data_IF_593932895282
#
_entry.id   IF_593932895282
#
_cell.length_a   1.000
_cell.length_b   1.000
_cell.length_c   1.000
_cell.angle_alpha   90.00
_cell.angle_beta   90.00
_cell.angle_gamma   90.00
#
_symmetry.space_group_name_H-M   'P 1'
#
loop_
_entity.id
_entity.type
_entity.pdbx_description
1 polymer ?
#
# COMPACT_ATOMS: atom_id res chain seq x y z
N UNK A 1 1.72 -49.63 19.14
CA UNK A 1 1.75 -48.72 17.85
C UNK A 1 0.45 -47.88 18.46
N UNK A 2 0.44 -47.06 18.96
CA UNK A 2 -0.71 -45.89 19.13
C UNK A 2 -0.89 -45.33 17.89
N UNK A 3 -2.00 -45.02 16.93
CA UNK A 3 -2.28 -44.42 15.73
C UNK A 3 -3.04 -43.34 16.55
N UNK A 4 -2.03 -41.93 16.33
CA UNK A 4 -2.82 -40.63 16.62
C UNK A 4 -3.17 -40.15 15.65
N UNK A 5 -4.89 -40.30 15.18
CA UNK A 5 -5.72 -39.56 14.19
C UNK A 5 -5.33 -38.25 14.47
N UNK A 6 -4.89 -37.46 13.64
CA UNK A 6 -4.83 -35.53 14.03
C UNK A 6 -6.19 -35.17 13.25
N UNK A 7 -6.83 -34.97 13.00
CA UNK A 7 -7.96 -34.01 12.87
C UNK A 7 -7.64 -32.81 12.41
N UNK A 8 -7.33 -32.86 10.92
CA UNK A 8 -6.55 -31.47 10.20
C UNK A 8 -7.99 -30.94 9.67
N UNK A 9 -8.47 -29.89 10.42
CA UNK A 9 -9.56 -29.20 10.10
C UNK A 9 -8.91 -27.66 9.21
N UNK A 10 -8.91 -27.98 7.71
CA UNK A 10 -8.69 -27.35 6.93
C UNK A 10 -9.68 -25.69 6.70
N UNK A 11 -8.63 -25.00 7.46
CA UNK A 11 -9.24 -23.64 7.24
C UNK A 11 -9.50 -22.90 6.14
N UNK A 12 -10.69 -23.36 5.24
CA UNK A 12 -10.19 -22.84 3.67
C UNK A 12 -10.42 -20.82 3.44
N UNK A 13 -10.49 -20.48 4.94
CA UNK A 13 -11.05 -18.86 4.79
C UNK A 13 -9.90 -17.91 3.78
N UNK A 14 -8.70 -18.36 3.84
CA UNK A 14 -7.72 -17.46 3.36
C UNK A 14 -7.81 -17.50 1.63
N UNK A 15 -8.52 -18.10 0.87
CA UNK A 15 -8.17 -18.60 -0.17
C UNK A 15 -9.15 -17.09 -1.39
N UNK A 16 -10.73 -17.00 -0.46
CA UNK A 16 -11.38 -15.95 -1.22
C UNK A 16 -10.64 -14.41 -0.85
N UNK A 17 -10.18 -14.31 0.08
CA UNK A 17 -9.77 -12.82 0.13
C UNK A 17 -8.83 -12.16 -0.73
N UNK A 18 -7.89 -13.34 -1.42
CA UNK A 18 -6.76 -12.79 -2.60
C UNK A 18 -7.99 -12.23 -4.15
N UNK A 19 -8.70 -13.19 -4.35
CA UNK A 19 -9.75 -13.04 -5.37
C UNK A 19 -10.76 -12.22 -5.30
N UNK A 20 -11.08 -11.72 -4.45
CA UNK A 20 -11.50 -10.33 -4.31
C UNK A 20 -11.27 -9.13 -3.94
N UNK A 21 -9.94 -9.02 -4.24
CA UNK A 21 -9.36 -7.35 -3.62
C UNK A 21 -8.35 -7.28 -4.97
N UNK A 22 -8.31 -5.59 -5.14
CA UNK A 22 -7.44 -5.00 -6.22
C UNK A 22 -6.13 -4.92 -5.50
N UNK A 23 -4.71 -5.29 -5.83
CA UNK A 23 -3.83 -4.65 -5.04
C UNK A 23 -2.92 -3.24 -6.80
N UNK A 24 -3.24 -2.20 -5.71
CA UNK A 24 -3.06 -1.41 -6.82
C UNK A 24 -1.58 -0.32 -6.20
N UNK A 25 0.03 -0.39 -7.13
CA UNK A 25 0.73 0.06 -6.82
C UNK A 25 0.72 1.97 -6.97
N UNK A 26 1.77 2.57 -5.75
CA UNK A 26 1.65 3.67 -5.91
C UNK A 26 3.05 3.98 -5.16
N UNK A 27 3.60 4.94 -6.04
CA UNK A 27 4.87 5.68 -6.08
C UNK A 27 4.85 6.83 -5.24
N UNK A 28 4.96 7.06 -4.43
CA UNK A 28 5.46 8.47 -3.85
C UNK A 28 7.14 9.00 -3.99
N UNK A 29 7.21 10.50 -3.55
CA UNK A 29 8.49 10.38 -3.30
C UNK A 29 8.34 11.72 -2.13
N UNK A 30 9.93 11.52 -1.38
CA UNK A 30 9.66 12.49 -0.07
C UNK A 30 11.25 13.10 0.07
N UNK A 31 10.93 14.57 -0.01
CA UNK A 31 12.32 15.40 -0.04
C UNK A 31 12.48 15.40 1.40
N UNK A 32 14.11 15.53 1.71
CA UNK A 32 14.74 15.77 3.02
C UNK A 32 15.73 16.75 3.09
N UNK A 33 15.83 17.73 3.90
CA UNK A 33 16.64 18.92 4.42
C UNK A 33 17.38 18.42 5.09
N UNK A 34 18.70 18.01 5.48
CA UNK A 34 19.55 17.30 6.76
C UNK A 34 18.82 15.75 6.84
N UNK A 35 18.02 15.38 8.19
CA UNK A 35 16.97 14.40 8.44
C UNK A 35 15.75 14.81 8.64
N UNK A 36 15.46 15.68 8.20
CA UNK A 36 14.17 17.06 8.19
C UNK A 36 13.13 16.56 6.91
N UNK A 37 12.03 15.69 6.88
CA UNK A 37 11.37 15.70 5.32
C UNK A 37 10.54 17.10 5.64
N UNK A 38 10.52 17.44 4.23
CA UNK A 38 10.38 18.93 4.13
C UNK A 38 9.03 18.44 2.93
N UNK A 39 8.92 17.86 1.62
CA UNK A 39 8.00 17.54 1.15
C UNK A 39 7.77 16.19 0.41
N UNK A 40 6.52 15.94 0.44
CA UNK A 40 6.28 14.17 0.25
C UNK A 40 4.91 14.61 -0.99
N UNK A 41 5.27 13.80 -2.35
CA UNK A 41 4.61 13.72 -3.25
C UNK A 41 4.18 12.32 -3.96
N UNK A 42 2.82 12.45 -4.18
CA UNK A 42 2.87 11.12 -5.38
C UNK A 42 3.37 10.92 -6.79
N UNK A 43 3.55 10.33 -7.04
CA UNK A 43 4.42 10.59 -8.27
C UNK A 43 3.98 9.55 -9.57
N UNK A 44 2.87 8.67 -8.96
CA UNK A 44 2.74 7.52 -10.38
C UNK A 44 1.57 6.49 -9.23
N UNK A 45 0.38 7.16 -9.56
CA UNK A 45 -0.86 5.84 -9.40
C UNK A 45 -0.67 4.84 -10.20
N UNK A 46 -0.44 3.49 -10.91
CA UNK A 46 -0.49 2.50 -11.27
C UNK A 46 -2.44 2.48 -11.58
N UNK A 47 -3.03 2.96 -12.42
CA UNK A 47 -4.31 2.50 -12.37
C UNK A 47 -4.66 2.91 -13.61
N UNK A 48 -5.01 2.44 -14.66
CA UNK A 48 -5.11 3.17 -15.87
C UNK A 48 -6.75 3.38 -16.16
N UNK A 49 -7.53 2.25 -15.06
CA UNK A 49 -9.19 2.36 -15.60
C UNK A 49 -9.58 2.88 -14.31
N UNK A 50 -8.98 4.11 -13.74
CA UNK A 50 -9.72 4.48 -12.27
C UNK A 50 -10.02 5.73 -12.96
N UNK A 51 -11.27 6.42 -12.23
CA UNK A 51 -12.05 7.68 -12.33
C UNK A 51 -10.92 8.40 -11.30
N UNK A 52 -10.80 9.88 -11.32
CA UNK A 52 -10.84 10.62 -10.46
C UNK A 52 -10.45 10.40 -8.98
N UNK A 53 -11.63 10.20 -8.77
CA UNK A 53 -11.81 10.19 -7.28
C UNK A 53 -11.07 8.90 -6.80
N UNK A 54 -11.33 7.83 -7.33
CA UNK A 54 -10.27 6.39 -6.97
C UNK A 54 -8.78 6.82 -6.94
N UNK A 55 -8.63 7.82 -8.06
CA UNK A 55 -6.73 8.21 -7.87
C UNK A 55 -6.41 8.60 -6.75
N UNK A 56 -7.98 10.03 -6.74
CA UNK A 56 -7.55 10.29 -4.95
C UNK A 56 -7.25 9.96 -4.20
N UNK A 57 -8.40 8.83 -3.79
CA UNK A 57 -8.33 8.14 -3.09
C UNK A 57 -6.49 7.14 -2.46
N UNK A 58 -6.70 6.76 -3.85
CA UNK A 58 -5.28 5.96 -4.00
C UNK A 58 -4.32 6.71 -3.15
N UNK A 59 -3.96 7.93 -3.82
CA UNK A 59 -3.26 9.28 -3.98
C UNK A 59 -2.51 9.78 -2.12
N UNK A 60 -4.34 9.52 -1.86
CA UNK A 60 -4.27 10.01 0.15
C UNK A 60 -3.72 8.99 0.84
N UNK A 61 -4.54 7.63 0.39
CA UNK A 61 -3.88 6.18 1.26
C UNK A 61 -1.91 6.52 0.75
N UNK A 62 -1.61 6.74 -0.52
CA UNK A 62 0.09 6.78 -0.56
C UNK A 62 0.64 7.70 0.32
N UNK A 63 -0.19 8.91 0.20
CA UNK A 63 0.63 10.07 0.94
C UNK A 63 0.86 9.78 2.05
N UNK A 64 -0.49 9.16 2.79
CA UNK A 64 -0.58 9.19 4.07
C UNK A 64 0.62 8.10 4.48
N UNK A 65 0.71 7.01 4.26
CA UNK A 65 1.58 5.74 4.46
C UNK A 65 2.50 6.46 4.43
N UNK A 66 3.44 7.16 4.03
CA UNK A 66 4.70 7.73 3.28
C UNK A 66 4.72 8.90 4.17
N UNK A 67 4.12 9.69 4.97
CA UNK A 67 3.89 10.62 5.45
C UNK A 67 4.42 9.89 7.27
N UNK A 68 3.41 8.76 7.38
CA UNK A 68 3.32 8.16 9.34
C UNK A 68 5.27 7.68 8.88
N UNK A 69 5.89 6.80 7.66
CA UNK A 69 7.07 6.14 7.76
C UNK A 69 8.02 7.19 7.35
N UNK A 70 7.91 8.92 7.30
CA UNK A 70 8.87 9.38 6.89
C UNK A 70 10.07 9.84 8.02
N UNK A 71 10.01 9.41 9.05
CA UNK A 71 11.65 9.26 9.89
C UNK A 71 12.46 7.61 9.63
N UNK A 72 11.51 6.92 9.05
CA UNK A 72 12.02 5.39 8.89
C UNK A 72 13.04 5.50 7.84
N UNK A 73 13.23 6.50 7.17
CA UNK A 73 14.79 6.60 6.10
C UNK A 73 15.88 7.54 6.27
N UNK A 74 15.73 8.13 7.43
CA UNK A 74 16.52 9.14 8.06
C UNK A 74 18.23 8.85 7.68
N UNK A 75 18.03 7.86 8.22
CA UNK A 75 19.75 6.59 8.45
C UNK A 75 20.09 6.92 7.01
N UNK A 76 19.28 6.80 6.27
CA UNK A 76 19.84 6.17 4.59
C UNK A 76 19.43 7.38 3.59
N UNK A 77 19.07 8.47 3.95
CA UNK A 77 18.76 9.73 2.92
C UNK A 77 19.15 10.81 4.03
N UNK A 78 20.43 11.36 4.34
CA UNK A 78 20.49 12.65 4.65
C UNK A 78 20.17 14.00 3.84
N UNK A 79 20.12 14.15 2.90
CA UNK A 79 20.00 15.11 1.72
C UNK A 79 19.89 14.33 0.79
N UNK A 80 18.30 14.89 0.12
CA UNK A 80 17.79 14.46 -1.72
C UNK A 80 16.33 14.03 -1.22
N UNK A 81 16.12 13.00 -2.14
CA UNK A 81 14.94 12.36 -2.71
C UNK A 81 14.62 11.06 -2.30
N UNK A 82 13.79 10.24 -1.22
CA UNK A 82 13.67 8.91 -0.87
C UNK A 82 12.18 8.81 -2.18
N UNK A 83 12.14 7.41 -3.10
CA UNK A 83 11.19 7.04 -3.91
C UNK A 83 10.48 6.03 -3.32
N UNK A 84 9.63 5.59 -3.00
CA UNK A 84 8.80 4.51 -2.14
C UNK A 84 7.04 3.63 -2.78
N UNK A 85 7.58 2.89 -2.87
CA UNK A 85 6.74 2.05 -3.43
C UNK A 85 5.48 1.21 -2.85
N UNK A 86 4.13 1.72 -2.74
CA UNK A 86 3.32 1.71 -2.12
C UNK A 86 1.93 0.07 -2.60
N UNK A 87 1.80 -0.90 -1.14
CA UNK A 87 1.20 -1.44 -2.46
C UNK A 87 -0.14 -1.71 -1.49
N UNK A 88 -1.59 -1.02 -2.08
CA UNK A 88 -2.45 -0.88 -1.44
C UNK A 88 -3.39 -1.62 -1.90
N UNK A 89 -3.99 -2.66 -1.28
CA UNK A 89 -4.73 -3.19 -1.24
C UNK A 89 -6.60 -3.09 -1.02
N UNK A 90 -7.45 -3.52 -1.76
CA UNK A 90 -8.63 -2.87 -1.91
C UNK A 90 -9.95 -3.84 -1.85
N UNK A 91 -10.58 -3.82 -1.67
CA UNK A 91 -11.95 -4.12 -2.14
C UNK A 91 -12.49 -3.69 -3.17
N UNK A 92 -12.58 -5.36 -4.42
CA UNK A 92 -12.96 -4.64 -5.56
C UNK A 92 -14.63 -4.44 -4.98
N UNK A 93 -15.39 -4.71 -4.78
CA UNK A 93 -16.93 -4.02 -5.29
C UNK A 93 -16.45 -2.88 -3.95
N UNK A 94 -15.91 -2.51 -3.00
CA UNK A 94 -15.70 -0.95 -2.73
C UNK A 94 -15.08 -0.13 -3.26
N UNK A 95 -14.15 -0.28 -3.83
CA UNK A 95 -13.17 0.35 -5.04
C UNK A 95 -13.96 0.96 -6.17
N UNK A 96 -14.92 0.00 -6.45
CA UNK A 96 -15.77 0.15 -7.49
C UNK A 96 -17.16 1.45 -7.14
N UNK A 97 -17.24 1.95 -5.85
CA UNK A 97 -18.38 2.17 -5.52
C UNK A 97 -17.83 4.09 -5.00
N UNK A 98 -16.27 3.98 -5.12
CA UNK A 98 -15.59 4.88 -5.46
C UNK A 98 -16.20 6.14 -7.02
N UNK A 99 -16.99 6.86 -6.22
CA UNK A 99 -17.30 7.52 -7.73
C UNK A 99 -17.99 8.78 -7.70
#
# INVERSE_FOLDING_TARGET
MVILLVLTFQVQAQAGFKKDSLQIKVYTEIAYEGDVPTKISVVKVFCEYCNEEQLKYLSQKAWKSTYHNRYGYKEKIRNGKAKLAHFIRVKKEDFKKIE
#
